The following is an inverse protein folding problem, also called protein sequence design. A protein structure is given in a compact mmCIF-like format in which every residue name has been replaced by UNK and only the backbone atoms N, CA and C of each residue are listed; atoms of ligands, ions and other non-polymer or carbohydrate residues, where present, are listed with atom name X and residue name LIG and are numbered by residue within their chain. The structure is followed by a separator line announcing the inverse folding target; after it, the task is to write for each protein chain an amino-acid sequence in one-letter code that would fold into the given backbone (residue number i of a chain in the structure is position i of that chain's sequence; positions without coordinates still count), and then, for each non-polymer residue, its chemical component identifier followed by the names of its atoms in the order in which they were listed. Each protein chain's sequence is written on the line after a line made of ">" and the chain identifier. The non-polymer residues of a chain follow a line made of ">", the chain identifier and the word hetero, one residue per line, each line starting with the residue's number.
data_IF_200593710489
#
_entry.id   IF_200593710489
#
_cell.length_a   1.000
_cell.length_b   1.000
_cell.length_c   1.000
_cell.angle_alpha   90.00
_cell.angle_beta   90.00
_cell.angle_gamma   90.00
#
_symmetry.space_group_name_H-M   'P 1'
#
loop_
_entity.id
_entity.type
_entity.pdbx_description
1 polymer ?
#
# COMPACT_ATOMS: atom_id res chain seq x y z
N UNK A 1 20.42 -19.59 -7.02
CA UNK A 1 20.08 -18.03 -6.55
C UNK A 1 20.38 -18.11 -4.77
N UNK A 2 21.24 -16.71 -4.91
CA UNK A 2 20.93 -16.49 -3.21
C UNK A 2 19.42 -16.55 -2.61
N UNK A 3 19.32 -16.99 -1.25
CA UNK A 3 18.28 -16.72 -0.51
C UNK A 3 17.83 -14.95 -0.44
N UNK A 4 16.01 -15.17 -1.13
CA UNK A 4 15.63 -13.96 -0.97
C UNK A 4 15.41 -13.31 0.56
N UNK A 5 16.08 -14.45 1.92
CA UNK A 5 15.61 -14.14 3.03
C UNK A 5 16.67 -14.62 3.52
N UNK A 6 17.62 -14.83 4.09
CA UNK A 6 18.45 -14.97 5.22
C UNK A 6 17.92 -15.37 6.88
N UNK A 7 17.54 -16.18 7.19
CA UNK A 7 16.73 -16.27 8.73
C UNK A 7 17.19 -15.60 9.93
N UNK A 8 17.04 -14.80 10.21
CA UNK A 8 17.13 -13.84 11.36
C UNK A 8 18.23 -12.86 11.12
N UNK A 9 18.08 -12.13 9.85
CA UNK A 9 19.19 -11.35 9.59
C UNK A 9 17.96 -10.34 9.23
N UNK A 10 18.78 -8.67 10.18
CA UNK A 10 18.04 -8.03 9.87
C UNK A 10 17.63 -6.78 8.51
N UNK A 11 15.79 -6.47 8.24
CA UNK A 11 15.67 -5.58 7.08
C UNK A 11 16.63 -4.75 6.70
N UNK A 12 17.61 -4.46 5.57
CA UNK A 12 18.30 -3.32 5.50
C UNK A 12 17.30 -2.22 4.41
N UNK A 13 17.61 -0.90 4.98
CA UNK A 13 17.25 -0.18 4.35
C UNK A 13 18.56 0.71 3.95
N UNK A 14 18.22 0.80 2.42
CA UNK A 14 18.94 1.56 2.03
C UNK A 14 18.49 2.97 1.47
N UNK A 15 18.91 4.05 1.71
CA UNK A 15 18.86 5.64 1.67
C UNK A 15 19.45 6.06 0.79
N UNK A 16 19.35 6.67 -0.49
CA UNK A 16 20.50 7.16 -1.28
C UNK A 16 20.32 9.10 -1.53
N UNK A 17 20.86 9.04 -0.92
CA UNK A 17 21.55 11.06 -1.32
C UNK A 17 20.86 11.19 -3.10
N UNK A 18 19.14 11.61 -3.31
CA UNK A 18 19.22 12.28 -4.72
C UNK A 18 20.29 13.43 -5.17
N UNK A 19 21.25 13.91 -3.98
CA UNK A 19 21.78 15.19 -4.65
C UNK A 19 23.58 14.68 -4.60
N UNK A 20 23.72 14.16 -3.83
CA UNK A 20 25.11 13.55 -4.19
C UNK A 20 25.62 11.98 -4.08
N UNK A 21 24.40 10.93 -4.02
CA UNK A 21 24.56 9.94 -4.63
C UNK A 21 24.95 8.98 -3.83
N UNK A 22 24.95 9.57 -2.48
CA UNK A 22 26.06 8.63 -1.41
C UNK A 22 24.71 7.89 -0.72
N UNK A 23 25.48 6.34 -0.37
CA UNK A 23 24.40 5.46 -0.09
C UNK A 23 24.33 5.30 1.58
N UNK A 24 23.61 5.22 2.84
CA UNK A 24 23.73 5.19 3.88
C UNK A 24 22.91 3.68 3.92
N UNK A 25 23.02 2.90 4.92
CA UNK A 25 22.31 2.05 5.14
C UNK A 25 22.05 1.60 6.81
N UNK A 26 20.77 1.24 6.66
CA UNK A 26 19.71 1.34 8.18
C UNK A 26 19.61 0.13 8.47
N UNK A 27 19.49 -0.56 9.58
CA UNK A 27 18.84 -1.80 9.78
C UNK A 27 17.87 -1.99 10.86
N UNK A 28 16.34 -2.47 9.97
CA UNK A 28 15.14 -2.53 11.43
C UNK A 28 15.30 -4.07 11.20
N UNK A 29 14.35 -4.35 12.38
CA UNK A 29 13.74 -5.76 13.26
C UNK A 29 13.44 -6.59 11.42
N UNK A 30 13.83 -7.87 11.75
CA UNK A 30 13.48 -8.59 10.35
C UNK A 30 12.03 -8.62 10.04
N UNK A 31 11.25 -8.47 8.49
CA UNK A 31 10.15 -8.49 8.55
C UNK A 31 10.78 -8.79 7.01
N UNK A 32 9.96 -9.32 6.16
CA UNK A 32 9.85 -9.41 4.49
C UNK A 32 8.86 -8.97 3.95
N UNK A 33 9.11 -7.91 3.62
CA UNK A 33 8.52 -6.37 2.45
C UNK A 33 7.89 -6.80 1.11
N UNK A 34 7.20 -6.41 1.05
CA UNK A 34 6.26 -7.13 -0.24
C UNK A 34 6.03 -6.16 -1.30
N UNK A 35 5.47 -5.12 -0.33
CA UNK A 35 4.96 -3.39 -1.53
C UNK A 35 5.57 -2.27 -0.57
N UNK A 36 5.92 -1.43 -0.95
CA UNK A 36 6.32 -0.04 -0.43
C UNK A 36 4.80 0.42 -0.63
N UNK A 37 4.26 1.50 0.69
CA UNK A 37 3.31 2.00 0.56
C UNK A 37 3.49 3.26 0.43
N UNK A 38 4.72 4.47 1.01
CA UNK A 38 4.85 6.01 0.52
C UNK A 38 6.54 5.55 1.17
N UNK A 39 7.46 6.93 1.10
CA UNK A 39 8.35 7.28 1.85
C UNK A 39 8.91 8.78 1.77
N UNK A 40 9.02 9.49 2.74
CA UNK A 40 9.11 10.57 3.33
C UNK A 40 9.47 11.45 4.02
N UNK A 41 10.60 12.25 4.04
CA UNK A 41 11.49 12.80 4.79
C UNK A 41 10.52 13.85 5.48
N UNK A 42 10.77 13.97 6.67
CA UNK A 42 10.23 14.42 7.93
C UNK A 42 11.02 16.05 8.24
N UNK A 43 10.26 16.95 8.77
CA UNK A 43 11.05 17.96 8.89
C UNK A 43 12.03 18.16 9.81
N UNK A 44 11.69 17.10 10.77
CA UNK A 44 12.99 16.69 11.93
C UNK A 44 14.07 16.03 11.29
N UNK A 45 14.43 15.89 9.97
CA UNK A 45 15.38 14.93 9.16
C UNK A 45 15.06 13.42 9.26
N UNK A 46 13.96 12.92 9.97
CA UNK A 46 14.12 11.50 9.78
C UNK A 46 13.61 11.21 8.35
N UNK A 47 13.85 10.24 8.00
CA UNK A 47 12.80 9.35 6.80
C UNK A 47 11.66 7.80 7.26
N UNK A 48 10.09 8.67 7.15
CA UNK A 48 9.92 7.73 6.98
C UNK A 48 9.43 6.40 5.67
N UNK A 49 9.33 5.19 6.13
CA UNK A 49 8.94 4.14 4.93
C UNK A 49 7.68 3.65 5.45
N UNK A 50 6.68 3.51 4.63
CA UNK A 50 5.64 2.76 4.84
C UNK A 50 5.83 1.52 3.98
N UNK A 51 5.24 0.50 4.39
CA UNK A 51 5.32 -0.57 3.52
C UNK A 51 4.82 -2.05 4.53
N UNK A 52 3.73 -2.88 3.04
CA UNK A 52 3.29 -4.28 3.52
C UNK A 52 4.24 -4.81 3.82
N UNK A 53 4.25 -5.60 5.05
CA UNK A 53 4.83 -6.80 5.60
C UNK A 53 4.51 -8.03 6.01
N UNK A 54 5.31 -9.05 5.69
CA UNK A 54 4.89 -10.35 6.74
C UNK A 54 6.30 -10.64 7.69
N UNK A 55 6.29 -11.15 8.77
CA UNK A 55 6.86 -11.26 9.76
C UNK A 55 8.19 -11.85 9.22
N UNK A 56 8.08 -12.89 8.29
CA UNK A 56 9.38 -13.44 7.79
C UNK A 56 8.55 -13.92 6.56
N UNK A 57 9.68 -14.26 5.52
CA UNK A 57 9.13 -15.53 4.03
C UNK A 57 8.51 -16.56 4.32
N UNK A 58 8.77 -16.99 5.53
CA UNK A 58 8.12 -18.31 6.29
C UNK A 58 6.16 -18.20 6.10
N UNK A 59 6.14 -17.42 6.81
CA UNK A 59 5.25 -16.61 7.19
C UNK A 59 3.93 -15.82 6.43
N UNK A 60 4.80 -15.24 4.69
CA UNK A 60 4.22 -14.92 3.66
C UNK A 60 3.00 -15.63 2.95
N UNK A 61 2.41 -15.88 3.55
CA UNK A 61 0.41 -16.06 3.19
C UNK A 61 -0.15 -14.79 3.42
N UNK A 62 -0.76 -14.66 2.61
CA UNK A 62 -1.10 -12.82 2.48
C UNK A 62 -1.90 -12.43 3.48
N UNK A 63 -3.14 -13.78 4.28
CA UNK A 63 -3.03 -13.44 5.74
C UNK A 63 -2.39 -13.19 6.75
N UNK A 64 -1.00 -13.16 6.49
CA UNK A 64 -0.05 -12.47 7.59
C UNK A 64 0.40 -11.35 7.38
N UNK A 65 -0.08 -10.67 6.19
CA UNK A 65 1.22 -9.57 5.59
C UNK A 65 -0.04 -8.07 6.43
N UNK A 66 1.13 -7.01 6.80
CA UNK A 66 -0.08 -6.00 7.10
C UNK A 66 1.14 -4.95 6.90
N UNK A 67 0.33 -3.48 7.71
CA UNK A 67 1.29 -2.41 7.28
C UNK A 67 2.04 -2.21 8.33
N UNK A 68 3.89 -1.54 8.24
CA UNK A 68 4.41 -1.46 9.26
C UNK A 68 5.15 0.35 8.85
N UNK A 69 5.42 0.41 9.97
CA UNK A 69 6.06 1.72 9.58
C UNK A 69 7.45 1.46 10.35
N UNK A 70 8.88 2.60 9.17
CA UNK A 70 9.72 2.54 9.86
C UNK A 70 10.30 3.86 10.29
N UNK A 71 10.62 4.51 11.30
CA UNK A 71 11.42 5.97 11.43
C UNK A 71 12.28 5.23 11.28
N UNK A 72 13.10 6.26 10.30
CA UNK A 72 14.88 5.96 10.23
C UNK A 72 15.39 7.41 10.68
N UNK A 73 16.29 7.00 11.74
CA UNK A 73 17.37 8.61 11.95
C UNK A 73 18.61 8.25 11.16
N UNK A 74 18.66 9.12 10.58
CA UNK A 74 19.57 9.00 9.24
C UNK A 74 21.01 9.11 9.84
N UNK A 75 21.26 9.78 10.47
CA UNK A 75 22.63 10.71 11.31
C UNK A 75 22.83 9.76 12.53
N UNK A 76 21.64 9.22 13.34
CA UNK A 76 21.95 8.10 14.33
C UNK A 76 22.54 6.90 13.72
N UNK A 77 21.77 6.88 12.43
CA UNK A 77 22.00 5.49 11.89
C UNK A 77 20.71 4.08 12.48
N UNK A 78 19.60 4.29 13.22
CA UNK A 78 19.02 3.63 13.76
C UNK A 78 17.83 3.80 13.10
N UNK A 79 16.41 2.58 13.39
CA UNK A 79 15.88 2.16 13.17
C UNK A 79 14.39 2.13 14.22
N UNK A 80 13.28 2.76 14.53
CA UNK A 80 12.42 2.22 15.01
C UNK A 80 11.47 1.83 13.80
N UNK A 81 10.43 0.47 14.34
CA UNK A 81 9.90 -0.46 13.69
C UNK A 81 8.58 -0.02 14.14
N UNK A 82 6.76 0.17 13.92
CA UNK A 82 6.08 0.33 14.53
C UNK A 82 4.92 -0.21 13.31
N UNK A 83 3.86 -1.51 14.36
CA UNK A 83 2.39 -1.50 13.20
C UNK A 83 1.64 -0.74 13.01
N UNK A 84 1.13 -0.39 12.13
CA UNK A 84 0.12 0.79 11.61
C UNK A 84 -0.97 -0.32 11.46
N UNK A 85 -1.18 -1.15 11.15
CA UNK A 85 -1.75 -2.33 10.89
C UNK A 85 -2.05 -3.48 10.74
N UNK A 86 -2.59 -4.32 12.08
CA UNK A 86 -2.39 -5.78 11.92
C UNK A 86 -3.72 -6.38 11.15
N UNK A 87 -3.05 -7.24 9.77
CA UNK A 87 -4.34 -8.26 9.60
C UNK A 87 -3.83 -8.18 8.14
N UNK A 88 -4.76 -8.95 7.07
CA UNK A 88 -4.13 -9.44 5.78
C UNK A 88 -4.58 -8.38 4.81
N UNK A 89 -3.63 -7.38 4.58
CA UNK A 89 -3.74 -6.45 3.74
C UNK A 89 -2.62 -6.44 2.68
N UNK A 90 -2.72 -5.85 1.31
CA UNK A 90 -2.05 -6.53 0.31
C UNK A 90 -2.30 -5.24 -1.03
N UNK A 91 -1.77 -5.24 -1.74
CA UNK A 91 -1.68 -4.36 -2.69
C UNK A 91 -2.24 -2.58 -2.45
N UNK A 92 -0.69 -1.79 -1.83
CA UNK A 92 -1.16 -0.62 -1.42
C UNK A 92 -1.42 0.62 -2.32
N UNK A 93 -2.23 1.15 -2.27
CA UNK A 93 -2.85 2.47 -2.94
C UNK A 93 -2.40 3.82 -2.05
N UNK A 94 -2.00 4.71 -2.44
CA UNK A 94 -2.30 6.01 -1.89
C UNK A 94 -2.55 7.38 -2.71
N UNK A 95 -3.08 8.69 -2.57
CA UNK A 95 -3.18 9.67 -3.52
C UNK A 95 -1.88 10.17 -4.02
N UNK A 96 -1.70 10.16 -5.28
CA UNK A 96 -0.97 10.25 -6.21
C UNK A 96 0.33 11.37 -5.62
N UNK A 97 -0.28 12.62 -5.43
CA UNK A 97 0.03 14.11 -4.97
C UNK A 97 0.97 13.97 -3.64
N UNK A 98 0.56 12.87 -2.63
CA UNK A 98 1.36 12.42 -1.67
C UNK A 98 2.25 11.40 -1.44
N UNK A 99 2.97 10.92 -2.97
CA UNK A 99 3.74 10.27 -3.03
C UNK A 99 5.11 11.09 -2.82
N UNK A 100 6.34 10.68 -1.68
CA UNK A 100 7.35 11.67 -0.90
C UNK A 100 6.82 12.80 -0.09
N UNK A 101 5.66 12.82 0.31
CA UNK A 101 4.93 13.42 1.31
C UNK A 101 4.16 13.04 2.57
N UNK A 102 3.78 13.59 3.51
CA UNK A 102 2.90 13.33 4.53
C UNK A 102 2.16 13.29 3.99
N UNK A 103 1.35 12.10 4.45
CA UNK A 103 0.11 11.59 3.72
C UNK A 103 -0.85 10.68 5.40
N UNK A 104 -1.99 10.68 5.18
CA UNK A 104 -2.78 10.45 6.21
C UNK A 104 -3.62 8.77 5.70
N UNK A 105 -4.44 8.43 4.48
CA UNK A 105 -4.77 7.82 3.45
C UNK A 105 -4.39 6.66 3.36
N UNK A 106 -4.36 5.64 3.13
CA UNK A 106 -3.94 4.09 2.17
C UNK A 106 -4.85 3.34 2.34
N UNK A 107 -4.76 2.93 0.74
CA UNK A 107 -6.09 1.96 0.51
C UNK A 107 -5.21 0.61 0.38
N UNK A 108 -5.75 -0.34 0.27
CA UNK A 108 -5.21 -1.57 0.11
C UNK A 108 -6.52 -2.70 -0.20
N UNK A 109 -5.75 -3.88 -0.51
CA UNK A 109 -6.68 -5.08 -1.03
C UNK A 109 -6.83 -6.34 0.11
N UNK A 110 -8.18 -6.34 1.04
CA UNK A 110 -8.11 -7.11 2.32
C UNK A 110 -8.99 -8.53 1.69
N UNK A 111 -7.87 -9.34 2.86
CA UNK A 111 -8.30 -11.27 2.83
C UNK A 111 -9.62 -11.41 3.38
N UNK A 112 -10.55 -12.10 3.34
CA UNK A 112 -10.51 -12.60 2.12
C UNK A 112 -10.80 -11.85 0.63
N UNK A 113 -11.59 -11.13 0.90
CA UNK A 113 -12.45 -10.17 -0.57
C UNK A 113 -12.92 -8.53 -0.07
N UNK A 114 -12.24 -7.51 -0.25
CA UNK A 114 -12.59 -6.23 -0.45
C UNK A 114 -11.30 -5.14 -0.21
N UNK A 115 -11.51 -4.01 -0.31
CA UNK A 115 -10.67 -3.16 -0.27
C UNK A 115 -10.80 -2.09 1.20
N UNK A 116 -9.60 -1.81 1.51
CA UNK A 116 -10.20 -1.04 2.91
C UNK A 116 -9.13 0.43 2.38
N UNK A 117 -9.70 1.41 3.07
CA UNK A 117 -9.48 2.78 3.37
C UNK A 117 -8.87 2.34 4.64
N UNK A 118 -7.55 3.06 5.02
CA UNK A 118 -6.93 3.10 6.20
C UNK A 118 -6.34 4.35 7.08
N UNK A 119 -6.59 4.94 7.92
CA UNK A 119 -6.13 6.09 8.37
C UNK A 119 -4.45 5.60 9.08
N UNK A 120 -3.76 6.14 8.61
CA UNK A 120 -2.06 5.54 8.92
C UNK A 120 -1.54 6.10 10.62
N UNK A 121 -2.29 7.13 10.85
CA UNK A 121 -2.22 7.49 12.13
C UNK A 121 -2.95 7.22 13.65
N UNK A 122 -3.87 6.47 12.91
CA UNK A 122 -5.01 5.88 14.37
C UNK A 122 -4.89 4.67 13.84
N UNK A 123 -4.54 3.99 12.45
CA UNK A 123 -4.81 2.62 12.11
C UNK A 123 -6.20 1.93 11.76
N UNK A 124 -7.69 2.99 11.95
CA UNK A 124 -8.50 2.55 11.57
C UNK A 124 -9.09 2.40 10.34
N UNK A 125 -9.92 1.20 9.66
CA UNK A 125 -10.08 0.91 8.86
C UNK A 125 -11.63 0.97 8.11
N UNK A 126 -12.00 1.65 7.05
CA UNK A 126 -12.90 0.84 6.65
C UNK A 126 -13.39 0.03 5.49
N UNK A 127 -13.73 -0.81 5.56
CA UNK A 127 -13.37 -1.89 4.40
C UNK A 127 -15.10 -1.63 3.34
N UNK A 128 -14.77 -1.85 2.17
CA UNK A 128 -15.97 -1.66 1.07
C UNK A 128 -15.91 -3.31 0.53
N UNK A 129 -16.70 -3.87 -0.12
CA UNK A 129 -17.08 -5.20 -0.75
C UNK A 129 -17.68 -5.19 -1.85
N UNK A 130 -17.20 -5.32 -3.12
CA UNK A 130 -17.97 -4.82 -4.20
C UNK A 130 -18.14 -6.50 -4.90
N UNK A 131 -18.08 -6.93 -4.47
CA UNK A 131 -18.99 -8.78 -4.68
C UNK A 131 -18.35 -9.66 -3.59
N UNK A 132 -18.02 -10.95 -4.08
CA UNK A 132 -18.49 -12.14 -3.76
C UNK A 132 -16.84 -12.97 -3.90
N UNK A 133 -16.03 -12.53 -4.52
CA UNK A 133 -14.70 -12.87 -4.89
C UNK A 133 -13.38 -12.32 -4.31
N UNK A 134 -12.09 -12.46 -5.09
CA UNK A 134 -11.00 -11.92 -5.01
C UNK A 134 -11.08 -10.66 -5.57
N UNK A 135 -10.76 -9.81 -4.66
CA UNK A 135 -10.12 -7.82 -5.63
C UNK A 135 -9.10 -7.87 -6.16
N UNK A 136 -8.09 -7.34 -6.95
CA UNK A 136 -7.27 -6.91 -7.54
C UNK A 136 -6.82 -6.18 -6.74
N UNK A 137 -5.61 -5.27 -7.06
CA UNK A 137 -4.96 -3.80 -6.24
C UNK A 137 -6.41 -2.76 -7.12
N UNK A 138 -6.38 -1.99 -5.40
CA UNK A 138 -6.83 -0.77 -5.82
C UNK A 138 -6.04 -0.01 -6.25
N UNK A 139 -6.86 0.69 -7.36
CA UNK A 139 -6.09 2.11 -8.05
C UNK A 139 -6.78 3.55 -7.08
N UNK A 140 -6.07 4.59 -6.35
CA UNK A 140 -6.83 5.66 -6.30
C UNK A 140 -6.27 6.42 -7.49
N UNK A 141 -7.97 7.14 -7.73
CA UNK A 141 -7.85 8.34 -8.45
C UNK A 141 -8.78 9.32 -7.84
N UNK A 142 -7.81 10.90 -8.20
CA UNK A 142 -8.25 11.79 -7.50
C UNK A 142 -9.17 12.19 -8.46
N UNK A 143 -10.63 12.59 -7.34
CA UNK A 143 -11.52 13.93 -7.90
C UNK A 143 -10.72 15.02 -8.30
N UNK A 144 -11.24 15.64 -10.18
CA UNK A 144 -10.16 16.51 -11.00
C UNK A 144 -11.29 17.98 -9.76
N UNK A 145 -9.73 18.55 -9.68
CA UNK A 145 -10.08 20.18 -8.46
C UNK A 145 -10.20 19.53 -7.35
N UNK A 146 -9.73 18.26 -7.09
CA UNK A 146 -10.30 18.16 -4.84
C UNK A 146 -8.67 18.57 -4.64
N UNK A 147 -9.01 19.14 -3.25
CA UNK A 147 -8.18 19.29 -2.38
C UNK A 147 -7.73 18.15 -1.53
N UNK A 148 -8.64 17.78 -0.98
CA UNK A 148 -8.86 16.70 -0.09
C UNK A 148 -8.09 15.61 -0.47
N UNK A 149 -7.04 15.00 0.31
CA UNK A 149 -6.44 13.80 0.46
C UNK A 149 -7.17 12.76 -0.12
N UNK A 150 -8.69 12.45 0.75
CA UNK A 150 -9.29 11.46 0.50
C UNK A 150 -10.56 11.59 -0.46
N UNK A 151 -11.27 12.71 -1.57
CA UNK A 151 -11.78 13.11 -2.34
C UNK A 151 -11.09 12.06 -3.98
N UNK A 152 -11.81 11.14 -3.88
CA UNK A 152 -11.54 10.62 -5.64
C UNK A 152 -12.38 9.49 -5.15
N UNK A 153 -11.75 8.56 -6.21
CA UNK A 153 -12.39 7.14 -6.29
C UNK A 153 -11.10 6.10 -5.92
N UNK A 154 -11.71 4.93 -5.82
CA UNK A 154 -10.62 3.49 -5.14
C UNK A 154 -11.34 2.75 -6.88
N UNK A 155 -10.91 2.54 -7.83
CA UNK A 155 -10.81 1.51 -9.24
C UNK A 155 -10.04 0.38 -8.85
N UNK A 156 -10.56 -0.48 -9.11
CA UNK A 156 -9.77 -2.18 -9.74
C UNK A 156 -11.27 -2.89 -10.25
N UNK A 157 -10.22 -4.68 -10.08
CA UNK A 157 -10.70 -5.53 -10.85
C UNK A 157 -11.37 -6.67 -9.37
N UNK A 158 -12.73 -6.95 -10.07
CA UNK A 158 -13.28 -7.88 -8.65
C UNK A 158 -13.33 -9.61 -9.40
N UNK A 159 -13.09 -10.72 -9.22
CA UNK A 159 -13.62 -11.49 -9.95
C UNK A 159 -14.74 -12.25 -9.16
N UNK A 160 -15.82 -12.04 -9.71
CA UNK A 160 -16.96 -12.27 -8.93
C UNK A 160 -17.88 -13.66 -9.35
N UNK A 161 -18.88 -14.48 -8.75
CA UNK A 161 -19.27 -15.62 -9.83
C UNK A 161 -20.33 -15.00 -10.86
N UNK A 162 -20.25 -13.91 -11.33
CA UNK A 162 -20.94 -13.09 -12.31
C UNK A 162 -20.28 -12.61 -13.64
N UNK A 163 -18.97 -13.40 -13.01
CA UNK A 163 -17.46 -13.09 -13.99
C UNK A 163 -16.61 -11.52 -13.31
N UNK A 164 -15.73 -11.03 -14.56
CA UNK A 164 -15.20 -10.15 -13.56
C UNK A 164 -15.40 -8.90 -14.27
N UNK A 165 -15.90 -8.29 -13.08
CA UNK A 165 -16.38 -6.57 -13.04
C UNK A 165 -15.26 -5.31 -12.62
N UNK A 166 -15.55 -4.51 -13.18
CA UNK A 166 -14.80 -3.39 -12.48
C UNK A 166 -15.46 -2.23 -11.95
N UNK A 167 -14.71 -2.30 -10.64
CA UNK A 167 -16.05 -1.53 -9.45
C UNK A 167 -15.51 -0.83 -9.42
N UNK A 168 -15.88 0.83 -9.07
CA UNK A 168 -15.68 2.28 -8.93
C UNK A 168 -16.39 2.68 -7.35
N UNK A 169 -15.79 2.27 -6.23
CA UNK A 169 -15.39 2.85 -5.44
C UNK A 169 -15.49 4.65 -4.73
N UNK A 170 -16.40 5.34 -4.12
CA UNK A 170 -16.08 6.34 -3.45
C UNK A 170 -14.94 6.00 -2.13
N UNK A 171 -13.54 6.77 -2.89
CA UNK A 171 -12.77 6.89 -1.94
C UNK A 171 -12.65 7.45 -0.67
N UNK A 172 -13.69 8.43 -0.13
CA UNK A 172 -13.77 8.49 1.55
C UNK A 172 -14.92 7.96 2.31
N UNK A 173 -16.17 7.16 1.69
CA UNK A 173 -16.80 6.74 2.40
C UNK A 173 -16.62 5.48 2.27
N UNK A 174 -15.89 4.77 1.26
CA UNK A 174 -15.79 3.55 1.10
C UNK A 174 -17.09 2.84 0.33
N UNK A 175 -18.15 3.40 -0.37
CA UNK A 175 -19.24 2.76 -0.83
C UNK A 175 -18.92 2.55 -2.15
N UNK A 176 -19.66 1.34 -3.21
CA UNK A 176 -20.15 1.37 -4.46
C UNK A 176 -20.53 2.37 -5.34
N UNK A 177 -19.81 2.87 -5.99
CA UNK A 177 -20.58 3.77 -7.27
C UNK A 177 -20.91 3.62 -8.62
N UNK A 178 -20.20 2.45 -8.51
CA UNK A 178 -20.52 1.74 -10.13
C UNK A 178 -19.88 0.36 -9.86
N UNK A 179 -20.16 -0.43 -10.58
CA UNK A 179 -19.81 -1.76 -11.18
C UNK A 179 -20.05 -2.32 -12.90
N UNK A 180 -18.99 -2.04 -13.42
CA UNK A 180 -19.03 -1.90 -15.14
C UNK A 180 -18.50 -3.68 -15.53
N UNK A 181 -19.00 -4.42 -16.46
CA UNK A 181 -18.70 -5.48 -16.88
C UNK A 181 -17.16 -5.37 -17.32
N UNK A 182 -16.79 -6.75 -17.06
CA UNK A 182 -15.11 -6.31 -17.70
C UNK A 182 -14.84 -7.74 -18.00
N UNK A 183 -16.04 -9.01 -18.23
CA UNK A 183 -16.07 -10.13 -18.61
C UNK A 183 -14.63 -10.04 -20.05
N UNK A 184 -14.58 -9.14 -21.06
CA UNK A 184 -13.84 -9.01 -21.99
C UNK A 184 -12.65 -8.80 -21.83
N UNK A 185 -11.99 -8.60 -20.32
CA UNK A 185 -10.34 -7.73 -20.48
C UNK A 185 -9.89 -9.55 -20.26
N UNK A 186 -8.49 -9.48 -20.50
CA UNK A 186 -8.21 -10.76 -20.70
C UNK A 186 -7.48 -11.21 -19.33
N UNK A 187 -6.89 -10.53 -18.31
CA UNK A 187 -6.58 -10.62 -17.02
C UNK A 187 -6.99 -10.08 -16.11
N UNK A 188 -6.76 -10.39 -14.62
CA UNK A 188 -6.86 -9.76 -13.43
C UNK A 188 -5.93 -8.42 -13.47
N UNK A 189 -5.01 -8.58 -14.16
CA UNK A 189 -3.49 -8.05 -13.77
C UNK A 189 -3.15 -7.88 -12.45
N UNK A 190 -1.88 -8.05 -12.16
CA UNK A 190 -1.46 -7.76 -10.87
C UNK A 190 -0.65 -6.42 -10.40
N UNK A 191 -0.42 -5.25 -11.05
CA UNK A 191 -0.67 -4.12 -10.89
C UNK A 191 -1.20 -3.75 -12.08
N UNK A 192 -1.51 -2.12 -11.34
CA UNK A 192 -2.21 -1.25 -12.13
C UNK A 192 -2.37 0.13 -12.04
N UNK A 193 -1.86 0.88 -13.04
CA UNK A 193 -1.99 2.37 -13.08
C UNK A 193 -3.03 3.21 -14.08
N UNK A 194 -3.63 4.05 -13.16
CA UNK A 194 -4.48 5.30 -14.11
C UNK A 194 -3.76 6.37 -14.59
N UNK A 195 -4.29 6.18 -16.00
CA UNK A 195 -3.49 7.40 -16.93
C UNK A 195 -4.39 8.71 -17.10
N UNK A 196 -4.64 9.55 -16.39
CA UNK A 196 -5.72 10.64 -17.08
C UNK A 196 -5.32 11.21 -18.73
N UNK A 197 -6.16 10.93 -19.30
CA UNK A 197 -6.36 11.76 -20.65
C UNK A 197 -5.80 13.20 -20.29
N UNK A 198 -4.77 13.50 -21.31
CA UNK A 198 -3.86 14.82 -21.59
C UNK A 198 -4.90 15.93 -22.55
#
# INVERSE_FOLDING_TARGET
>A
MPPIQIPGAPTAIHLISRRSGALTTVYAKQCFVTHAVNAYQTRTGHVVVDAMAASSLAHLKILNVGMRRFVVDVDARSCETSIVHHGPIEFPSIHPDHVGRVYRFAYAAVSPWGWCKMDVDTGETIVASCGDGPHAEPTFVPRAGSTDEDDGWIIGYVLSNRGKRLCIVDARTMKLCCELDASGANAMGLHGLFVPSI
#
